data_IF_630630060247
#
_entry.id   IF_630630060247
#
_cell.length_a   1.000
_cell.length_b   1.000
_cell.length_c   1.000
_cell.angle_alpha   90.00
_cell.angle_beta   90.00
_cell.angle_gamma   90.00
#
_symmetry.space_group_name_H-M   'P 1'
#
loop_
_entity.id
_entity.type
_entity.pdbx_description
1 polymer ?
#
# COMPACT_ATOMS: atom_id res chain seq x y z
N UNK A 1 -5.38 32.10 54.66
CA UNK A 1 -4.42 33.31 54.82
C UNK A 1 -5.32 34.41 55.08
N UNK A 2 -5.31 34.77 53.60
CA UNK A 2 -5.69 36.40 53.58
C UNK A 2 -6.68 36.99 54.47
N UNK A 3 -7.60 36.10 54.70
CA UNK A 3 -8.44 36.83 56.27
C UNK A 3 -7.83 36.85 56.92
N UNK A 4 -6.98 36.46 57.91
CA UNK A 4 -5.98 36.97 59.02
C UNK A 4 -5.22 38.08 58.92
N UNK A 5 -4.41 38.15 57.33
CA UNK A 5 -3.87 39.89 57.49
C UNK A 5 -5.03 40.49 57.37
N UNK A 6 -6.19 40.61 56.53
CA UNK A 6 -6.80 41.81 56.48
C UNK A 6 -7.68 41.96 57.58
N UNK A 7 -7.67 41.67 58.71
CA UNK A 7 -7.71 41.11 59.91
C UNK A 7 -7.13 42.33 61.14
N UNK A 8 -5.91 42.39 60.18
CA UNK A 8 -4.43 42.94 60.99
C UNK A 8 -4.35 44.44 60.75
N UNK A 9 -4.81 44.49 59.16
CA UNK A 9 -4.55 45.71 58.51
C UNK A 9 -6.08 46.38 58.92
N UNK A 10 -6.71 46.04 59.24
CA UNK A 10 -8.16 46.54 59.91
C UNK A 10 -8.29 47.48 61.29
N UNK A 11 -7.17 46.49 62.38
CA UNK A 11 -6.73 47.62 63.04
C UNK A 11 -5.98 48.29 63.26
N UNK A 12 -4.84 48.33 62.27
CA UNK A 12 -4.21 49.50 62.33
C UNK A 12 -4.73 50.79 61.64
N UNK A 13 -5.72 50.56 60.85
CA UNK A 13 -5.82 51.76 59.85
C UNK A 13 -7.26 52.22 61.08
N UNK A 14 -7.88 51.51 62.15
CA UNK A 14 -8.49 52.20 63.02
C UNK A 14 -8.37 52.76 64.29
N UNK A 15 -6.80 52.66 64.39
CA UNK A 15 -5.44 53.59 65.02
C UNK A 15 -5.46 54.61 64.74
N UNK A 16 -5.39 54.96 63.38
CA UNK A 16 -4.49 56.13 63.10
C UNK A 16 -5.86 57.06 62.96
N UNK A 17 -7.03 56.74 63.40
CA UNK A 17 -7.71 57.61 62.16
C UNK A 17 -8.03 59.17 63.35
N UNK A 18 -7.48 58.99 64.39
CA UNK A 18 -7.79 60.25 65.36
C UNK A 18 -6.75 61.24 64.36
N UNK A 19 -5.39 60.41 63.71
CA UNK A 19 -4.20 61.41 63.47
C UNK A 19 -4.63 62.03 62.60
N UNK A 20 -5.67 61.43 61.51
CA UNK A 20 -6.20 62.03 60.28
C UNK A 20 -7.14 63.26 60.07
N UNK A 21 -7.81 63.17 61.60
CA UNK A 21 -8.77 64.21 61.67
C UNK A 21 -8.14 65.51 62.14
N UNK A 22 -7.03 65.37 62.77
CA UNK A 22 -6.29 66.62 63.60
C UNK A 22 -5.32 66.83 62.23
N UNK A 23 -4.80 66.42 61.60
CA UNK A 23 -4.19 67.14 60.19
C UNK A 23 -4.84 67.73 59.03
N UNK A 24 -6.37 67.09 58.90
CA UNK A 24 -7.10 67.69 58.11
C UNK A 24 -7.51 69.37 58.37
N UNK A 25 -7.43 69.72 60.01
CA UNK A 25 -7.78 70.15 60.74
C UNK A 25 -6.80 71.72 60.66
N UNK A 26 -5.46 71.31 61.07
CA UNK A 26 -4.06 71.83 60.83
C UNK A 26 -3.88 72.54 58.85
N UNK A 27 -4.34 71.59 58.38
CA UNK A 27 -4.09 72.13 56.93
C UNK A 27 -5.06 73.30 57.08
N UNK A 28 -6.40 72.98 57.19
CA UNK A 28 -7.21 74.59 57.21
C UNK A 28 -7.00 75.61 57.99
N UNK A 29 -6.30 75.59 59.17
CA UNK A 29 -5.71 76.12 60.07
C UNK A 29 -4.04 77.46 59.21
N UNK A 30 -3.96 76.97 58.82
CA UNK A 30 -2.09 77.63 58.21
C UNK A 30 -2.72 78.18 56.83
N UNK A 31 -4.10 77.53 56.15
CA UNK A 31 -4.22 78.26 54.64
C UNK A 31 -4.84 79.58 55.38
N UNK A 32 -5.71 79.75 56.26
CA UNK A 32 -6.39 80.95 57.08
C UNK A 32 -5.46 81.82 57.66
N UNK A 33 -4.29 81.37 57.73
CA UNK A 33 -3.17 82.41 58.63
C UNK A 33 -2.66 83.14 57.53
N UNK A 34 -2.34 82.19 56.00
CA UNK A 34 -1.23 83.21 55.06
C UNK A 34 -1.88 83.95 54.45
N UNK A 35 -3.31 83.62 54.09
CA UNK A 35 -4.35 84.33 53.36
C UNK A 35 -4.98 85.82 53.90
N UNK A 36 -4.38 86.36 55.23
CA UNK A 36 -5.12 87.59 55.76
C UNK A 36 -3.82 88.20 56.31
N UNK A 37 -2.34 88.27 55.69
CA UNK A 37 -1.38 89.12 55.68
C UNK A 37 -0.94 89.90 57.23
N UNK A 38 -1.37 89.06 58.22
CA UNK A 38 -1.45 89.61 59.68
C UNK A 38 -0.34 90.58 60.15
N UNK A 39 0.83 90.44 60.11
CA UNK A 39 2.21 90.89 60.52
C UNK A 39 2.62 92.75 60.33
N UNK A 40 2.55 93.75 59.04
CA UNK A 40 3.18 94.76 59.11
C UNK A 40 2.62 95.97 58.86
N UNK A 41 2.45 96.94 59.60
CA UNK A 41 2.61 98.67 58.55
C UNK A 41 2.65 99.64 59.75
N UNK A 42 3.80 100.29 59.31
CA UNK A 42 4.12 101.99 60.44
C UNK A 42 3.76 102.98 60.19
N UNK A 43 3.77 103.96 61.07
CA UNK A 43 3.49 105.45 60.49
C UNK A 43 4.20 106.65 60.16
N UNK A 44 4.10 107.57 60.00
CA UNK A 44 5.11 108.57 59.15
C UNK A 44 5.43 109.82 60.16
N UNK A 45 6.72 110.30 59.49
CA UNK A 45 7.06 111.44 60.37
C UNK A 45 6.85 112.63 60.56
N UNK A 46 7.02 113.44 61.81
CA UNK A 46 6.61 114.94 62.38
C UNK A 46 6.93 115.74 61.57
N UNK A 47 7.61 115.78 61.06
CA UNK A 47 8.83 116.95 60.34
C UNK A 47 7.89 117.85 59.40
N UNK A 48 7.20 117.55 58.00
CA UNK A 48 6.04 118.05 57.53
C UNK A 48 4.98 119.04 58.34
N UNK A 49 4.21 118.65 59.12
CA UNK A 49 3.67 119.66 60.22
C UNK A 49 4.45 121.09 60.34
N UNK A 50 5.58 120.93 60.76
CA UNK A 50 6.90 122.30 61.66
C UNK A 50 6.64 122.83 60.33
N UNK A 51 7.55 122.35 59.11
CA UNK A 51 7.18 123.45 58.19
C UNK A 51 6.31 123.87 57.46
N UNK A 52 4.89 123.25 57.72
CA UNK A 52 3.90 123.86 57.08
C UNK A 52 3.12 125.40 57.89
N UNK A 53 3.06 124.85 59.55
CA UNK A 53 3.17 125.88 60.28
C UNK A 53 3.96 127.52 59.99
N UNK A 54 5.02 126.95 59.87
CA UNK A 54 6.38 128.29 59.97
C UNK A 54 5.88 129.25 58.30
N UNK A 55 5.76 128.80 56.76
CA UNK A 55 5.40 129.02 55.90
C UNK A 55 4.00 130.02 56.09
N UNK A 56 3.21 129.66 56.94
CA UNK A 56 1.74 130.17 57.12
C UNK A 56 1.80 131.55 57.96
N UNK A 57 2.99 131.60 58.87
CA UNK A 57 3.31 132.67 59.77
C UNK A 57 3.74 133.75 59.36
N UNK A 58 4.84 133.23 58.31
CA UNK A 58 5.99 134.18 57.48
C UNK A 58 4.68 135.10 55.91
N UNK A 59 4.15 134.01 55.45
CA UNK A 59 2.85 134.47 54.47
C UNK A 59 2.23 135.47 55.02
N UNK A 60 2.08 135.55 56.01
CA UNK A 60 0.44 136.34 56.75
C UNK A 60 1.62 137.67 57.07
N UNK A 61 2.88 137.51 57.92
CA UNK A 61 3.87 139.08 58.10
C UNK A 61 3.98 139.66 56.17
N UNK A 62 4.28 139.25 55.49
CA UNK A 62 4.30 139.71 54.52
C UNK A 62 3.40 140.65 54.28
N UNK A 63 1.97 140.03 53.91
CA UNK A 63 0.73 140.60 53.39
C UNK A 63 0.64 141.63 54.26
N UNK A 64 0.69 142.26 55.55
CA UNK A 64 1.05 143.02 56.46
C UNK A 64 1.81 144.29 56.10
N UNK A 65 2.82 143.67 55.78
CA UNK A 65 4.19 144.82 55.08
C UNK A 65 3.76 145.61 54.22
N UNK A 66 2.59 145.17 53.10
CA UNK A 66 2.26 146.21 52.22
C UNK A 66 1.92 147.89 52.74
N UNK A 67 1.03 147.54 53.64
CA UNK A 67 0.92 148.69 54.19
C UNK A 67 2.04 150.00 54.07
N UNK A 68 2.77 149.50 54.63
CA UNK A 68 4.49 150.15 54.77
C UNK A 68 5.33 150.77 53.78
N UNK A 69 5.07 149.81 52.85
CA UNK A 69 6.22 149.70 51.50
C UNK A 69 5.28 150.62 50.16
N UNK A 70 4.06 150.25 50.43
CA UNK A 70 3.58 150.91 49.05
C UNK A 70 3.54 150.15 47.77
N UNK A 71 4.23 148.98 47.79
CA UNK A 71 4.35 147.96 46.50
C UNK A 71 3.56 147.01 46.58
N UNK A 72 2.29 146.86 45.66
CA UNK A 72 1.27 145.93 45.31
C UNK A 72 2.00 144.89 44.93
N UNK A 73 3.22 144.56 44.54
CA UNK A 73 3.52 142.89 44.41
C UNK A 73 3.53 142.30 45.87
N UNK A 74 3.93 142.78 46.64
CA UNK A 74 4.09 142.34 48.22
C UNK A 74 2.82 141.57 48.59
N UNK A 75 1.54 141.77 48.05
CA UNK A 75 0.29 141.30 48.30
C UNK A 75 0.05 139.72 48.28
N UNK A 76 0.58 140.09 46.12
CA UNK A 76 0.30 138.39 46.10
C UNK A 76 1.20 137.67 46.12
N UNK A 77 2.48 138.00 46.40
CA UNK A 77 3.74 137.22 47.25
C UNK A 77 3.44 136.33 48.77
N UNK A 78 3.12 137.26 49.33
CA UNK A 78 2.42 136.80 50.68
C UNK A 78 0.92 135.81 50.84
N UNK A 79 0.09 135.94 49.88
CA UNK A 79 -1.08 135.52 49.91
C UNK A 79 -0.55 133.94 49.00
N UNK A 80 0.47 133.77 48.33
CA UNK A 80 0.91 132.50 47.24
C UNK A 80 1.30 131.62 48.57
N UNK A 81 2.45 132.51 49.56
CA UNK A 81 2.92 131.51 50.45
C UNK A 81 2.33 130.89 52.03
N UNK A 82 1.33 131.68 52.13
CA UNK A 82 0.12 131.37 53.41
C UNK A 82 -0.81 130.23 52.65
N UNK A 83 -0.89 130.66 51.57
CA UNK A 83 -1.78 128.95 50.65
C UNK A 83 -1.16 127.81 50.63
N UNK A 84 0.17 127.87 50.33
CA UNK A 84 1.46 126.72 50.12
C UNK A 84 1.16 125.93 51.48
N UNK A 85 1.50 126.80 52.59
CA UNK A 85 1.51 126.35 54.27
C UNK A 85 -0.18 125.38 54.55
N UNK A 86 -0.82 126.04 53.99
CA UNK A 86 -2.20 125.83 54.43
C UNK A 86 -2.39 124.25 53.71
N UNK A 87 -1.91 124.07 52.61
CA UNK A 87 -1.88 122.62 51.74
C UNK A 87 -1.07 121.55 52.22
N UNK A 88 -0.33 122.21 52.85
CA UNK A 88 1.04 120.81 53.72
C UNK A 88 0.27 120.57 54.56
N UNK A 89 -0.38 121.54 55.84
CA UNK A 89 -1.37 121.13 56.95
C UNK A 89 -2.44 120.26 56.23
N UNK A 90 -3.01 120.89 55.74
CA UNK A 90 -4.13 119.89 54.94
C UNK A 90 -3.86 118.50 54.88
N UNK A 91 -2.75 118.32 53.73
CA UNK A 91 -2.17 117.22 53.20
C UNK A 91 -1.58 115.88 54.40
N UNK A 92 -1.51 116.69 55.91
CA UNK A 92 -0.81 115.98 56.68
C UNK A 92 -1.64 115.32 57.51
N UNK A 93 -2.84 116.02 57.71
CA UNK A 93 -4.66 115.66 57.97
C UNK A 93 -5.06 114.28 57.59
N UNK A 94 -4.90 114.09 56.35
CA UNK A 94 -5.99 113.46 55.57
C UNK A 94 -4.98 112.15 55.69
N UNK A 95 -3.95 112.07 55.89
CA UNK A 95 -3.25 110.82 56.00
C UNK A 95 -3.24 109.86 57.79
N UNK A 96 -3.22 110.78 58.18
CA UNK A 96 -3.34 110.57 59.66
C UNK A 96 -5.32 109.44 59.75
N UNK A 97 -5.95 110.26 59.54
CA UNK A 97 -7.51 109.81 59.29
C UNK A 97 -7.25 108.50 58.58
N UNK A 98 -6.68 108.24 57.71
CA UNK A 98 -6.76 106.96 56.58
C UNK A 98 -5.40 105.90 57.24
N UNK A 99 -4.93 105.92 58.38
CA UNK A 99 -4.28 105.26 58.94
C UNK A 99 -4.71 104.49 60.03
N UNK A 100 -5.87 104.17 60.35
CA UNK A 100 -6.28 103.36 62.14
C UNK A 100 -6.99 102.58 61.86
N UNK A 101 -6.62 101.06 62.13
CA UNK A 101 -7.62 99.65 62.57
C UNK A 101 -8.69 99.30 61.93
N UNK A 102 -8.86 98.53 61.54
CA UNK A 102 -10.00 97.66 61.02
C UNK A 102 -9.92 96.74 61.89
N UNK A 103 -11.04 96.45 63.04
CA UNK A 103 -11.45 95.63 63.88
C UNK A 103 -11.65 94.16 63.58
N UNK A 104 -11.68 93.66 62.60
CA UNK A 104 -12.10 92.38 62.41
C UNK A 104 -10.81 91.02 61.78
N UNK A 105 -9.96 91.74 62.02
CA UNK A 105 -8.85 90.96 61.68
C UNK A 105 -7.84 90.37 62.74
N UNK A 106 -8.12 90.81 64.17
CA UNK A 106 -7.74 90.25 65.61
C UNK A 106 -8.48 89.39 66.04
N UNK A 107 -10.02 89.26 65.64
CA UNK A 107 -10.94 88.41 66.20
C UNK A 107 -10.65 86.95 65.19
N UNK A 108 -9.82 86.67 63.99
CA UNK A 108 -9.73 85.36 63.86
C UNK A 108 -8.10 84.42 63.82
N UNK A 109 -7.88 85.52 64.88
CA UNK A 109 -6.30 85.42 65.45
C UNK A 109 -6.12 85.02 66.43
N UNK A 110 -6.90 84.82 67.46
CA UNK A 110 -7.20 84.58 68.56
C UNK A 110 -8.36 83.39 68.46
N UNK A 111 -9.13 83.29 67.60
CA UNK A 111 -9.86 81.86 67.46
C UNK A 111 -8.67 80.36 67.29
N UNK A 112 -7.93 81.13 66.32
CA UNK A 112 -6.83 79.55 65.85
C UNK A 112 -5.89 79.53 66.67
N UNK A 113 -5.69 80.53 67.79
CA UNK A 113 -4.72 80.32 69.07
C UNK A 113 -5.96 79.14 70.42
N UNK A 114 -6.80 79.33 70.18
CA UNK A 114 -7.74 78.66 71.47
C UNK A 114 -7.93 77.30 70.94
N UNK A 115 -8.34 76.71 69.34
CA UNK A 115 -8.29 75.60 69.03
C UNK A 115 -6.71 74.86 68.94
N UNK A 116 -5.88 75.58 68.95
CA UNK A 116 -4.89 74.92 68.88
C UNK A 116 -4.33 74.74 69.80
N UNK A 117 -4.88 75.50 71.09
CA UNK A 117 -4.33 75.03 72.59
C UNK A 117 -5.14 73.86 72.89
N UNK A 118 -6.55 73.50 72.60
CA UNK A 118 -7.24 72.48 72.71
C UNK A 118 -7.06 71.03 72.08
N UNK A 119 -6.59 70.86 70.90
CA UNK A 119 -5.77 70.18 70.71
C UNK A 119 -4.49 69.45 70.79
N UNK A 120 -3.63 70.72 71.16
CA UNK A 120 -2.16 70.20 71.31
C UNK A 120 -1.71 70.87 72.85
N UNK A 121 -2.48 71.21 73.78
CA UNK A 121 -2.18 71.38 75.24
C UNK A 121 -0.88 72.26 75.23
N UNK A 122 -0.61 73.15 73.92
CA UNK A 122 0.68 74.08 73.78
C UNK A 122 0.26 75.54 73.52
N UNK A 123 0.42 76.76 74.40
CA UNK A 123 1.16 77.92 72.82
C UNK A 123 1.34 78.13 71.42
N UNK A 124 0.59 78.44 71.07
CA UNK A 124 0.87 78.84 69.07
C UNK A 124 1.88 80.04 69.39
N UNK A 125 3.53 79.70 68.99
CA UNK A 125 4.39 80.71 69.07
C UNK A 125 4.42 81.09 67.40
N UNK A 126 2.92 81.07 66.24
CA UNK A 126 3.56 81.23 65.07
C UNK A 126 3.35 80.47 64.32
N UNK A 127 3.09 80.94 62.94
CA UNK A 127 2.44 80.27 61.68
C UNK A 127 3.89 79.23 61.40
N UNK A 128 5.21 79.02 61.92
CA UNK A 128 6.23 78.42 61.86
C UNK A 128 6.22 77.02 62.58
N UNK A 129 5.24 77.22 64.04
CA UNK A 129 4.84 76.06 64.89
C UNK A 129 3.52 75.32 64.32
N UNK A 130 2.79 76.02 63.30
CA UNK A 130 1.90 75.87 63.01
C UNK A 130 2.10 74.61 62.09
N UNK A 131 3.19 74.92 60.80
CA UNK A 131 3.99 73.72 60.14
C UNK A 131 4.88 73.00 60.28
N UNK A 132 5.28 73.09 61.47
CA UNK A 132 6.12 71.95 62.01
C UNK A 132 5.56 71.24 62.46
N UNK A 133 4.18 71.56 63.12
CA UNK A 133 2.94 70.00 63.77
C UNK A 133 2.30 69.40 62.74
N UNK A 134 2.01 70.22 61.41
CA UNK A 134 1.32 70.16 60.17
C UNK A 134 2.10 68.59 59.61
N UNK A 135 3.39 69.34 59.35
CA UNK A 135 4.41 67.94 58.67
C UNK A 135 4.74 66.50 59.37
N UNK A 136 4.51 66.85 60.67
CA UNK A 136 4.71 65.61 61.78
C UNK A 136 3.43 64.28 61.31
N UNK A 137 2.45 65.10 61.36
CA UNK A 137 1.13 64.35 61.35
C UNK A 137 1.06 64.24 59.53
N UNK A 138 1.91 64.82 58.76
CA UNK A 138 1.54 64.19 57.21
C UNK A 138 2.23 62.70 56.95
N UNK A 139 3.00 62.48 57.90
CA UNK A 139 3.83 61.00 57.51
C UNK A 139 2.92 60.09 58.07
N UNK A 140 2.02 59.97 59.39
CA UNK A 140 1.16 58.97 59.73
C UNK A 140 0.04 59.10 59.07
N UNK A 141 -0.27 60.17 58.17
CA UNK A 141 -1.57 60.59 57.47
C UNK A 141 -1.28 59.77 55.99
N UNK A 142 -0.12 59.79 55.45
CA UNK A 142 0.32 58.97 54.16
C UNK A 142 0.62 57.73 54.33
N UNK A 143 0.90 57.15 55.60
CA UNK A 143 1.38 55.86 55.89
C UNK A 143 -0.33 54.86 56.33
N UNK A 144 -1.25 56.04 56.67
CA UNK A 144 -2.73 55.37 56.90
C UNK A 144 -3.06 55.75 55.73
N UNK A 145 -3.24 55.91 54.81
CA UNK A 145 -3.28 56.04 53.23
C UNK A 145 -3.05 55.06 52.73
N UNK A 146 -1.66 54.52 52.92
CA UNK A 146 -0.92 53.41 51.56
C UNK A 146 -1.59 52.06 52.90
N UNK A 147 -1.92 51.84 53.61
CA UNK A 147 -2.44 50.97 54.43
C UNK A 147 -3.86 50.85 54.11
N UNK A 148 -4.57 51.52 53.79
CA UNK A 148 -6.01 51.59 53.77
C UNK A 148 -6.46 51.14 51.86
N UNK A 149 -5.02 51.62 51.07
CA UNK A 149 -4.77 51.02 49.60
C UNK A 149 -4.78 49.74 49.62
N UNK A 150 -3.56 48.86 50.77
CA UNK A 150 -3.43 47.69 51.00
C UNK A 150 -4.41 46.89 51.39
N UNK A 151 -5.27 47.24 51.89
CA UNK A 151 -6.64 46.51 52.67
C UNK A 151 -7.75 46.57 51.48
N UNK A 152 -7.76 47.44 50.35
CA UNK A 152 -8.49 47.51 49.55
C UNK A 152 -7.99 46.44 48.52
N UNK A 153 -6.89 46.38 48.29
CA UNK A 153 -5.72 45.22 47.47
C UNK A 153 -6.32 44.33 47.72
N UNK A 154 -6.35 43.72 49.38
CA UNK A 154 -6.77 42.27 49.34
C UNK A 154 -7.42 41.59 49.54
N UNK A 155 -8.58 43.01 49.75
CA UNK A 155 -10.45 42.46 49.64
C UNK A 155 -10.55 42.15 48.27
N UNK A 156 -9.88 42.94 47.26
CA UNK A 156 -10.25 42.75 46.17
C UNK A 156 -9.71 41.46 45.51
N UNK A 157 -8.61 40.47 45.84
CA UNK A 157 -7.74 39.69 45.56
C UNK A 157 -8.74 38.67 46.54
N UNK A 158 -9.47 38.46 47.53
CA UNK A 158 -10.21 37.82 48.08
C UNK A 158 -11.38 37.31 47.82
N UNK A 159 -11.98 38.41 47.04
CA UNK A 159 -13.30 38.10 46.42
C UNK A 159 -12.64 37.12 44.74
N UNK A 160 -11.82 37.79 44.64
CA UNK A 160 -11.48 36.95 43.38
C UNK A 160 -11.08 35.84 43.77
N UNK A 161 -10.53 35.12 44.49
CA UNK A 161 -9.81 33.87 45.06
C UNK A 161 -10.90 33.04 45.49
N UNK A 162 -12.08 33.74 45.52
CA UNK A 162 -13.13 32.99 46.27
C UNK A 162 -14.05 33.05 44.97
N UNK A 163 -14.19 33.69 43.97
CA UNK A 163 -14.71 33.59 42.66
C UNK A 163 -14.27 32.36 42.37
N UNK A 164 -13.36 32.05 42.08
CA UNK A 164 -11.95 31.19 40.98
C UNK A 164 -12.36 29.74 41.99
N UNK A 165 -12.50 29.99 43.58
CA UNK A 165 -13.18 28.41 44.37
C UNK A 165 -14.49 27.99 43.36
N UNK A 166 -15.03 29.41 43.97
CA UNK A 166 -16.91 28.69 43.03
C UNK A 166 -16.74 28.21 42.11
N UNK A 167 -16.15 29.01 41.30
CA UNK A 167 -15.95 28.54 39.77
C UNK A 167 -15.74 27.10 39.13
N UNK A 168 -14.29 26.58 39.95
CA UNK A 168 -13.91 25.43 39.75
C UNK A 168 -15.31 24.32 40.79
N UNK A 169 -15.30 25.19 41.86
CA UNK A 169 -16.81 24.08 41.96
C UNK A 169 -17.90 23.45 41.45
N UNK A 170 -18.55 24.54 40.75
CA UNK A 170 -19.37 24.81 39.83
C UNK A 170 -19.13 23.93 38.36
N UNK A 171 -17.85 24.25 38.10
CA UNK A 171 -17.72 23.32 36.91
C UNK A 171 -17.19 22.00 36.86
N UNK A 172 -16.73 21.39 38.21
CA UNK A 172 -16.57 19.86 38.35
C UNK A 172 -18.06 18.93 39.00
N UNK A 173 -18.81 19.99 39.69
CA UNK A 173 -20.02 19.75 40.43
C UNK A 173 -21.39 20.33 39.53
N UNK A 174 -21.62 21.26 39.27
CA UNK A 174 -22.73 22.04 38.77
C UNK A 174 -23.60 22.50 39.41
N UNK A 175 -22.86 22.63 40.89
CA UNK A 175 -23.72 23.21 41.78
C UNK A 175 -22.66 24.65 42.59
N UNK A 176 -23.28 25.36 42.88
CA UNK A 176 -22.60 26.51 43.76
C UNK A 176 -22.64 26.27 45.32
N UNK A 177 -21.30 25.78 46.17
CA UNK A 177 -21.70 25.81 47.72
C UNK A 177 -21.07 27.03 48.49
N UNK A 178 -21.58 26.98 49.39
CA UNK A 178 -21.35 27.93 50.43
C UNK A 178 -19.93 27.75 50.89
N UNK A 179 -19.35 28.71 51.06
CA UNK A 179 -17.99 28.65 51.52
C UNK A 179 -17.08 28.08 53.04
N UNK A 180 -18.52 27.86 53.94
CA UNK A 180 -17.94 26.93 55.07
C UNK A 180 -18.47 25.35 54.61
N UNK A 181 -18.74 25.03 53.88
CA UNK A 181 -19.11 23.42 53.01
C UNK A 181 -17.72 23.33 52.46
N UNK A 182 -17.27 23.79 52.18
CA UNK A 182 -16.08 23.20 51.16
C UNK A 182 -14.78 22.44 51.89
N UNK A 183 -15.11 22.55 52.52
CA UNK A 183 -13.77 21.31 53.93
C UNK A 183 -14.27 19.77 53.47
N UNK A 184 -15.68 19.98 54.34
CA UNK A 184 -16.48 18.39 54.13
C UNK A 184 -16.97 17.52 52.82
N UNK A 185 -17.06 18.85 52.00
CA UNK A 185 -17.28 18.30 50.48
C UNK A 185 -16.11 18.25 49.90
N UNK A 186 -14.85 18.40 49.79
CA UNK A 186 -13.96 18.23 49.49
C UNK A 186 -13.25 16.75 49.54
N UNK A 187 -13.79 16.11 50.75
CA UNK A 187 -13.51 15.04 51.46
C UNK A 187 -14.33 14.05 51.06
N UNK A 188 -15.61 14.48 50.67
CA UNK A 188 -16.42 13.59 50.26
C UNK A 188 -16.33 12.77 49.10
N UNK A 189 -15.71 13.96 48.03
CA UNK A 189 -15.52 13.87 46.52
C UNK A 189 -14.18 12.88 46.35
N UNK A 190 -13.30 12.79 47.75
CA UNK A 190 -11.81 12.45 47.42
C UNK A 190 -12.65 10.97 47.62
N UNK A 191 -13.07 10.70 48.36
CA UNK A 191 -14.17 9.33 49.41
C UNK A 191 -14.58 8.80 48.02
N UNK A 192 -15.36 9.76 47.51
CA UNK A 192 -16.16 9.27 45.90
C UNK A 192 -15.16 8.57 45.11
N UNK A 193 -13.87 9.29 44.90
CA UNK A 193 -12.88 8.69 43.94
C UNK A 193 -12.44 7.79 44.21
N UNK A 194 -12.14 7.68 44.91
CA UNK A 194 -11.27 6.18 46.12
C UNK A 194 -12.18 4.92 45.13
N UNK A 195 -13.48 5.24 45.79
CA UNK A 195 -14.59 4.15 45.76
C UNK A 195 -14.59 3.80 44.46
N UNK A 196 -14.63 4.67 43.23
CA UNK A 196 -14.71 4.72 41.61
C UNK A 196 -13.46 4.20 41.00
N UNK A 197 -12.38 4.68 41.46
CA UNK A 197 -11.01 3.94 41.13
C UNK A 197 -10.81 2.45 41.54
N UNK A 198 -11.65 2.07 42.57
CA UNK A 198 -11.66 0.43 42.84
C UNK A 198 -12.76 -0.09 42.15
N UNK A 199 -13.74 0.60 41.71
CA UNK A 199 -14.49 -0.18 41.17
C UNK A 199 -14.20 -0.28 39.35
N UNK A 200 -13.45 0.83 38.92
CA UNK A 200 -13.16 0.74 37.79
C UNK A 200 -11.81 -0.73 37.48
N UNK A 201 -10.74 -0.83 39.02
CA UNK A 201 -9.88 -1.62 38.62
C UNK A 201 -10.73 -3.49 38.71
N UNK A 202 -11.71 -3.09 39.64
CA UNK A 202 -12.68 -4.88 39.46
C UNK A 202 -13.12 -5.06 38.31
N UNK A 203 -13.68 -3.84 37.77
CA UNK A 203 -14.27 -4.05 36.56
C UNK A 203 -13.55 -4.31 35.64
N UNK A 204 -11.90 -4.04 35.24
CA UNK A 204 -11.17 -4.39 34.39
C UNK A 204 -10.47 -5.82 34.63
N UNK A 205 -10.65 -6.19 36.26
CA UNK A 205 -10.40 -7.45 36.14
C UNK A 205 -11.00 -8.37 35.88
N UNK A 206 -12.54 -8.11 36.00
CA UNK A 206 -13.83 -9.03 35.34
C UNK A 206 -13.11 -8.99 34.12
N UNK A 207 -13.40 -7.81 33.11
CA UNK A 207 -12.91 -8.05 31.86
C UNK A 207 -11.95 -8.87 31.26
N UNK A 208 -10.80 -8.46 31.95
CA UNK A 208 -9.93 -9.40 31.56
C UNK A 208 -10.00 -10.86 32.16
N UNK A 209 -11.27 -11.55 32.57
CA UNK A 209 -11.78 -12.67 33.02
C UNK A 209 -12.05 -13.49 31.64
N UNK A 210 -12.69 -12.21 30.56
CA UNK A 210 -13.63 -12.59 29.41
C UNK A 210 -12.36 -12.96 28.70
N UNK A 211 -11.02 -12.64 28.04
CA UNK A 211 -10.20 -12.74 27.23
C UNK A 211 -10.63 -11.64 25.93
N UNK A 212 -11.24 -10.96 26.12
CA UNK A 212 -11.37 -9.91 24.35
C UNK A 212 -10.69 -8.85 24.95
N UNK A 213 -10.37 -8.17 23.78
CA UNK A 213 -9.83 -7.04 22.99
C UNK A 213 -10.90 -6.18 23.20
N UNK A 214 -10.40 -4.91 23.34
CA UNK A 214 -11.60 -3.69 23.23
C UNK A 214 -12.18 -3.07 21.55
N UNK A 215 -11.72 -3.96 20.30
CA UNK A 215 -11.93 -3.94 19.63
C UNK A 215 -12.87 -4.60 18.96
N UNK A 216 -13.25 -5.99 19.67
CA UNK A 216 -13.90 -6.92 19.87
C UNK A 216 -15.62 -6.77 19.69
N UNK A 217 -15.94 -5.41 20.77
CA UNK A 217 -16.95 -5.71 21.10
C UNK A 217 -18.03 -5.13 20.45
N UNK A 218 -19.44 -5.65 20.46
CA UNK A 218 -20.23 -5.28 19.16
C UNK A 218 -21.35 -4.63 20.00
N UNK A 219 -21.76 -3.61 19.95
CA UNK A 219 -22.78 -2.59 20.87
C UNK A 219 -24.44 -3.08 21.20
N UNK A 220 -24.50 -4.21 20.09
CA UNK A 220 -25.66 -4.56 20.14
C UNK A 220 -25.97 -5.72 20.50
N UNK A 221 -26.36 -6.51 21.13
CA UNK A 221 -26.82 -7.95 21.85
C UNK A 221 -27.21 -8.86 21.10
N UNK A 222 -26.04 -9.81 20.51
CA UNK A 222 -26.58 -10.96 19.28
C UNK A 222 -27.46 -11.95 20.55
N UNK A 223 -28.01 -12.91 20.44
CA UNK A 223 -28.64 -13.96 20.88
C UNK A 223 -28.02 -15.27 21.04
N UNK A 224 -27.03 -15.35 20.48
CA UNK A 224 -25.63 -15.49 20.42
C UNK A 224 -24.56 -15.77 21.35
N UNK A 225 -24.56 -16.66 22.57
CA UNK A 225 -23.33 -16.38 23.65
C UNK A 225 -22.09 -16.36 22.53
N UNK A 226 -21.21 -15.30 22.35
CA UNK A 226 -19.59 -15.14 22.23
C UNK A 226 -19.10 -16.77 22.86
N UNK A 227 -18.62 -17.63 21.65
CA UNK A 227 -17.63 -18.93 21.85
C UNK A 227 -16.51 -18.63 20.99
N UNK A 228 -15.04 -18.02 21.92
CA UNK A 228 -14.12 -18.02 20.84
C UNK A 228 -13.38 -19.35 20.23
N UNK A 229 -13.87 -20.78 20.53
CA UNK A 229 -13.74 -21.72 20.21
C UNK A 229 -14.08 -21.97 19.32
N UNK A 230 -15.60 -21.59 19.13
CA UNK A 230 -16.39 -22.58 17.72
C UNK A 230 -16.14 -21.25 16.97
N UNK A 231 -15.75 -19.69 17.05
CA UNK A 231 -15.35 -19.48 15.70
C UNK A 231 -13.98 -19.31 15.19
N UNK A 232 -13.39 -19.85 15.87
CA UNK A 232 -11.71 -19.90 15.47
C UNK A 232 -12.09 -21.76 14.59
N UNK A 233 -12.85 -22.19 15.37
CA UNK A 233 -13.47 -23.86 14.31
C UNK A 233 -14.03 -23.38 13.16
N UNK A 234 -14.78 -22.26 13.12
CA UNK A 234 -15.41 -22.01 12.02
C UNK A 234 -14.96 -21.29 10.92
N UNK A 235 -14.11 -20.18 11.69
CA UNK A 235 -12.89 -19.57 10.74
C UNK A 235 -12.39 -20.80 9.89
N UNK A 236 -11.23 -21.78 10.75
CA UNK A 236 -10.56 -22.83 10.33
C UNK A 236 -11.58 -23.63 8.93
N UNK A 237 -12.75 -23.90 9.20
CA UNK A 237 -13.08 -24.45 8.63
C UNK A 237 -14.20 -23.61 7.06
N UNK A 238 -13.97 -22.64 6.91
CA UNK A 238 -14.33 -21.79 5.82
C UNK A 238 -12.46 -21.67 5.33
N UNK A 239 -11.11 -21.15 5.81
CA UNK A 239 -10.08 -21.47 5.11
C UNK A 239 -10.36 -22.58 4.27
N UNK A 240 -10.05 -23.92 5.10
CA UNK A 240 -10.12 -25.06 4.30
C UNK A 240 -10.89 -25.49 3.21
N UNK A 241 -12.21 -24.98 2.98
CA UNK A 241 -13.36 -24.78 2.24
C UNK A 241 -12.89 -23.63 1.17
N UNK A 242 -12.69 -22.34 1.13
CA UNK A 242 -11.96 -22.09 0.44
C UNK A 242 -11.00 -22.31 -0.20
N UNK A 243 -9.89 -22.99 0.65
CA UNK A 243 -8.47 -23.75 -0.44
C UNK A 243 -8.86 -24.87 -1.30
N UNK A 244 -10.20 -25.73 -0.70
CA UNK A 244 -10.92 -26.91 -1.65
C UNK A 244 -11.21 -26.49 -2.50
N UNK A 245 -12.23 -25.04 -2.75
CA UNK A 245 -12.66 -24.12 -3.93
C UNK A 245 -11.72 -23.93 -4.77
N UNK A 246 -10.90 -23.66 -4.19
CA UNK A 246 -9.77 -23.18 -5.37
C UNK A 246 -8.56 -23.85 -5.64
N UNK A 247 -9.12 -24.81 -5.14
CA UNK A 247 -8.32 -26.12 -5.77
C UNK A 247 -8.96 -26.62 -7.00
N UNK A 248 -10.47 -27.09 -6.91
CA UNK A 248 -11.35 -27.50 -7.93
C UNK A 248 -11.44 -26.66 -8.69
N UNK A 249 -11.72 -24.98 -8.92
CA UNK A 249 -11.71 -24.15 -10.39
C UNK A 249 -10.00 -24.04 -10.73
N UNK A 250 -9.07 -24.16 -9.93
CA UNK A 250 -7.65 -25.03 -10.83
C UNK A 250 -7.92 -26.03 -12.01
N UNK A 251 -8.69 -26.96 -11.03
CA UNK A 251 -8.47 -28.50 -11.85
C UNK A 251 -9.40 -28.11 -12.92
N UNK A 252 -10.57 -27.48 -12.70
CA UNK A 252 -11.43 -27.01 -14.11
C UNK A 252 -10.76 -26.03 -15.26
N UNK A 253 -10.30 -25.45 -14.60
CA UNK A 253 -9.55 -24.63 -15.82
C UNK A 253 -8.12 -25.86 -16.37
N UNK A 254 -7.91 -26.34 -15.52
CA UNK A 254 -6.63 -27.54 -16.09
C UNK A 254 -7.36 -28.31 -17.23
N UNK A 255 -8.61 -28.76 -16.46
CA UNK A 255 -9.41 -29.77 -18.03
C UNK A 255 -10.34 -28.93 -18.91
N UNK A 256 -10.26 -27.46 -18.80
CA UNK A 256 -11.04 -26.86 -19.94
C UNK A 256 -9.51 -26.41 -20.72
N UNK A 257 -8.53 -25.83 -20.45
CA UNK A 257 -7.30 -25.85 -20.92
C UNK A 257 -6.59 -26.81 -22.44
N UNK A 258 -7.05 -28.10 -21.24
CA UNK A 258 -6.84 -29.51 -22.15
C UNK A 258 -7.98 -29.90 -23.15
N UNK A 259 -9.29 -29.88 -22.95
CA UNK A 259 -9.98 -29.45 -23.84
C UNK A 259 -10.02 -28.59 -24.91
N UNK A 260 -9.83 -27.51 -24.51
CA UNK A 260 -9.48 -26.77 -25.85
C UNK A 260 -8.35 -26.98 -26.40
N UNK A 261 -7.54 -27.24 -25.88
CA UNK A 261 -5.97 -27.92 -26.88
C UNK A 261 -6.73 -28.97 -27.94
N UNK A 262 -7.39 -30.33 -27.25
CA UNK A 262 -8.06 -30.95 -28.50
C UNK A 262 -9.09 -30.65 -29.42
N UNK A 263 -9.65 -29.37 -28.53
CA UNK A 263 -10.58 -28.81 -29.58
C UNK A 263 -10.19 -28.08 -30.69
N UNK A 264 -8.85 -27.53 -30.29
CA UNK A 264 -8.55 -26.17 -30.83
C UNK A 264 -9.06 -25.05 -30.98
N UNK A 265 -9.86 -24.93 -29.75
CA UNK A 265 -10.62 -23.88 -29.22
C UNK A 265 -10.31 -22.67 -28.30
N UNK A 266 -10.44 -21.23 -28.54
CA UNK A 266 -10.06 -20.40 -27.31
C UNK A 266 -10.39 -20.77 -25.88
N UNK A 267 -9.53 -20.99 -25.25
CA UNK A 267 -9.87 -20.71 -23.70
C UNK A 267 -10.82 -19.93 -23.15
N UNK A 268 -10.94 -18.77 -23.77
CA UNK A 268 -12.52 -18.16 -23.58
C UNK A 268 -13.45 -18.59 -24.08
N UNK A 269 -13.46 -20.10 -24.72
CA UNK A 269 -15.05 -20.17 -25.64
C UNK A 269 -15.42 -20.76 -24.11
N UNK A 270 -17.10 -20.97 -24.53
CA UNK A 270 -17.89 -21.46 -23.53
C UNK A 270 -17.98 -23.35 -22.78
N UNK A 271 -17.91 -23.63 -22.00
CA UNK A 271 -18.01 -25.03 -21.42
C UNK A 271 -18.59 -25.97 -22.30
N UNK A 272 -19.96 -25.32 -22.96
CA UNK A 272 -20.83 -26.41 -23.63
C UNK A 272 -20.44 -26.76 -24.96
N UNK A 273 -19.66 -25.50 -25.75
CA UNK A 273 -18.97 -25.44 -26.95
C UNK A 273 -17.74 -26.42 -27.17
N UNK A 274 -16.93 -26.02 -26.04
CA UNK A 274 -15.90 -27.08 -25.97
C UNK A 274 -16.43 -28.43 -25.91
N UNK A 275 -17.09 -28.83 -25.34
CA UNK A 275 -17.89 -30.31 -24.96
C UNK A 275 -18.62 -30.72 -26.45
N UNK A 276 -19.16 -29.77 -27.10
CA UNK A 276 -20.06 -30.52 -28.27
C UNK A 276 -18.51 -30.34 -29.09
N UNK A 277 -18.01 -29.57 -29.23
CA UNK A 277 -16.68 -29.91 -30.11
C UNK A 277 -15.91 -31.01 -30.16
N UNK A 278 -15.34 -31.45 -28.82
CA UNK A 278 -15.16 -32.65 -27.82
C UNK A 278 -15.71 -33.83 -28.35
N UNK A 279 -17.15 -33.68 -27.92
CA UNK A 279 -18.03 -34.94 -28.87
C UNK A 279 -17.95 -34.96 -30.42
N UNK A 280 -17.85 -34.14 -30.85
CA UNK A 280 -17.77 -34.30 -32.58
C UNK A 280 -16.17 -34.83 -32.90
N UNK A 281 -15.68 -34.76 -32.16
CA UNK A 281 -14.19 -34.57 -32.68
C UNK A 281 -13.75 -36.45 -32.23
N UNK A 282 -14.66 -36.60 -30.75
CA UNK A 282 -14.87 -38.62 -31.14
C UNK A 282 -15.26 -38.76 -31.37
N UNK A 283 -16.44 -38.43 -32.33
CA UNK A 283 -17.47 -39.23 -33.66
C UNK A 283 -16.28 -39.46 -34.27
N UNK A 284 -15.26 -38.55 -34.99
CA UNK A 284 -14.64 -38.54 -35.89
C UNK A 284 -12.86 -39.14 -35.62
N UNK A 285 -12.44 -39.34 -34.90
CA UNK A 285 -11.30 -40.02 -34.38
C UNK A 285 -12.34 -41.28 -34.05
N UNK A 286 -13.31 -41.66 -33.89
CA UNK A 286 -13.47 -43.18 -33.37
C UNK A 286 -14.01 -43.75 -35.37
N UNK A 287 -14.66 -42.86 -35.61
CA UNK A 287 -15.24 -43.79 -36.99
C UNK A 287 -13.82 -43.98 -37.97
N UNK A 288 -12.95 -42.62 -37.92
CA UNK A 288 -11.62 -43.28 -38.48
C UNK A 288 -10.84 -44.28 -38.02
N UNK A 289 -10.89 -44.57 -36.67
CA UNK A 289 -10.16 -45.90 -36.01
C UNK A 289 -11.18 -47.17 -36.28
N UNK A 290 -12.24 -47.07 -36.92
CA UNK A 290 -13.19 -48.32 -37.03
C UNK A 290 -12.59 -48.64 -38.42
N UNK A 291 -12.41 -47.39 -39.30
CA UNK A 291 -12.09 -47.57 -40.37
C UNK A 291 -11.01 -48.32 -41.18
N UNK A 292 -10.21 -47.75 -40.38
CA UNK A 292 -8.63 -48.17 -40.12
C UNK A 292 -8.04 -49.80 -39.81
N UNK A 293 -9.06 -50.06 -38.73
CA UNK A 293 -9.38 -51.22 -38.05
C UNK A 293 -9.82 -52.43 -39.07
N UNK A 294 -10.95 -51.51 -39.83
CA UNK A 294 -11.22 -52.73 -40.76
C UNK A 294 -10.41 -52.96 -42.19
N UNK A 295 -9.85 -52.32 -42.34
CA UNK A 295 -8.97 -51.99 -43.35
C UNK A 295 -7.15 -52.83 -43.29
N UNK A 296 -6.76 -52.49 -42.01
CA UNK A 296 -5.75 -53.50 -41.56
C UNK A 296 -6.03 -55.02 -41.50
N UNK A 297 -7.55 -55.18 -40.75
CA UNK A 297 -7.79 -56.42 -40.55
C UNK A 297 -8.15 -57.42 -42.24
N UNK A 298 -8.32 -56.35 -43.42
CA UNK A 298 -8.88 -56.76 -44.15
C UNK A 298 -7.82 -57.34 -45.35
N UNK A 299 -6.55 -56.25 -44.72
CA UNK A 299 -5.19 -56.23 -45.17
C UNK A 299 -4.36 -57.90 -44.62
N UNK A 300 -4.57 -58.03 -43.48
CA UNK A 300 -4.22 -58.89 -43.16
C UNK A 300 -4.71 -60.39 -43.34
N UNK A 301 -6.24 -60.91 -43.47
CA UNK A 301 -7.38 -61.78 -43.89
C UNK A 301 -6.41 -62.14 -45.54
N UNK A 302 -6.53 -60.86 -46.46
CA UNK A 302 -6.28 -60.80 -47.70
C UNK A 302 -4.68 -61.51 -48.06
N UNK A 303 -4.39 -61.18 -47.15
CA UNK A 303 -2.74 -61.70 -47.29
C UNK A 303 -2.37 -63.52 -46.92
N UNK A 304 -3.61 -63.67 -45.82
CA UNK A 304 -3.24 -64.75 -45.46
C UNK A 304 -4.00 -65.74 -45.96
N UNK A 305 -5.05 -65.11 -46.79
CA UNK A 305 -5.24 -66.02 -47.88
C UNK A 305 -3.94 -66.19 -49.34
N UNK A 306 -3.70 -64.55 -49.82
CA UNK A 306 -2.65 -65.14 -50.84
C UNK A 306 -1.75 -65.75 -50.29
N UNK A 307 -0.79 -65.82 -49.24
CA UNK A 307 0.22 -66.89 -48.64
C UNK A 307 -0.17 -68.43 -49.12
N UNK A 308 -1.97 -68.38 -48.48
CA UNK A 308 -2.57 -69.86 -48.86
C UNK A 308 -2.09 -70.27 -50.03
N UNK A 309 -3.03 -69.75 -51.40
CA UNK A 309 -2.82 -69.53 -52.34
C UNK A 309 -1.51 -69.95 -53.15
N UNK A 310 -0.42 -69.57 -52.94
CA UNK A 310 1.08 -69.42 -53.00
C UNK A 310 1.54 -70.95 -52.75
N UNK A 311 1.04 -70.91 -51.32
CA UNK A 311 1.99 -72.67 -51.01
C UNK A 311 1.27 -73.08 -51.34
N UNK A 312 -0.12 -73.70 -51.96
CA UNK A 312 -0.88 -74.35 -52.57
C UNK A 312 -0.56 -74.76 -53.79
N UNK A 313 -0.16 -73.78 -54.65
CA UNK A 313 0.29 -73.56 -56.02
C UNK A 313 1.88 -74.21 -55.78
N UNK A 314 2.60 -73.59 -55.37
CA UNK A 314 4.26 -73.67 -54.89
C UNK A 314 4.03 -75.75 -54.76
N UNK A 315 3.27 -76.14 -54.04
CA UNK A 315 3.54 -77.77 -53.35
C UNK A 315 2.63 -77.91 -54.96
N UNK A 316 1.67 -77.43 -55.62
CA UNK A 316 1.64 -78.08 -56.94
C UNK A 316 2.38 -78.19 -58.02
N UNK A 317 3.26 -77.03 -58.13
CA UNK A 317 4.47 -77.00 -59.26
C UNK A 317 5.36 -78.05 -58.51
N UNK A 318 5.92 -78.30 -57.53
CA UNK A 318 7.17 -79.21 -56.84
C UNK A 318 5.97 -80.90 -57.14
N UNK A 319 5.23 -81.08 -56.29
CA UNK A 319 4.50 -82.14 -57.15
C UNK A 319 4.61 -82.47 -58.40
N UNK A 320 4.67 -81.83 -59.60
CA UNK A 320 4.08 -81.53 -60.70
C UNK A 320 5.81 -81.68 -61.53
N UNK A 321 6.96 -81.36 -60.71
CA UNK A 321 8.27 -81.31 -61.28
C UNK A 321 8.62 -82.46 -60.96
N UNK A 322 8.28 -83.11 -59.65
CA UNK A 322 8.84 -84.36 -59.04
C UNK A 322 8.32 -85.38 -59.26
N UNK A 323 7.34 -85.34 -60.54
CA UNK A 323 6.50 -86.64 -60.53
C UNK A 323 7.52 -87.90 -61.11
N UNK A 324 7.79 -89.12 -61.28
CA UNK A 324 8.24 -90.84 -60.95
C UNK A 324 8.67 -90.17 -62.67
N UNK A 325 8.19 -90.08 -63.86
CA UNK A 325 8.54 -89.42 -64.86
C UNK A 325 9.98 -88.44 -65.35
N UNK A 326 9.61 -87.45 -64.71
CA UNK A 326 10.65 -86.13 -64.68
C UNK A 326 11.50 -86.51 -64.04
N UNK A 327 11.83 -86.95 -62.81
CA UNK A 327 12.33 -87.62 -61.77
C UNK A 327 13.86 -88.80 -62.27
N UNK A 328 12.84 -89.82 -63.00
CA UNK A 328 13.55 -90.75 -63.60
C UNK A 328 14.09 -90.23 -65.09
N UNK A 329 13.49 -89.27 -65.79
CA UNK A 329 14.00 -88.46 -66.97
C UNK A 329 15.53 -87.61 -66.15
N UNK A 330 15.45 -86.74 -65.38
CA UNK A 330 16.37 -86.25 -64.75
C UNK A 330 17.54 -87.14 -64.76
N UNK A 331 17.39 -87.88 -63.69
CA UNK A 331 18.46 -88.85 -62.94
C UNK A 331 19.13 -89.91 -64.30
N UNK A 332 18.32 -90.24 -65.62
CA UNK A 332 19.14 -90.56 -66.52
C UNK A 332 19.86 -89.69 -66.97
N UNK A 333 20.05 -88.52 -67.26
CA UNK A 333 19.93 -87.22 -68.31
C UNK A 333 20.92 -86.57 -67.64
N UNK A 334 21.54 -86.42 -66.09
CA UNK A 334 22.13 -85.74 -65.71
C UNK A 334 23.19 -87.04 -64.44
N UNK A 335 22.71 -88.12 -64.76
CA UNK A 335 23.42 -88.83 -63.40
C UNK A 335 23.74 -88.65 -62.15
N UNK A 336 23.50 -87.49 -62.12
CA UNK A 336 23.57 -87.35 -60.62
C UNK A 336 22.26 -86.49 -59.87
N UNK A 337 21.52 -85.95 -60.52
CA UNK A 337 20.22 -84.95 -59.47
C UNK A 337 18.73 -85.72 -59.39
N UNK A 338 18.49 -85.95 -58.91
CA UNK A 338 17.55 -86.98 -58.53
C UNK A 338 16.15 -86.40 -58.52
N UNK A 339 15.68 -84.98 -58.05
CA UNK A 339 14.47 -84.59 -58.09
C UNK A 339 14.47 -82.69 -58.19
N UNK A 340 13.81 -81.77 -57.87
CA UNK A 340 14.08 -80.54 -58.01
C UNK A 340 13.11 -80.05 -56.72
N UNK A 341 13.77 -78.39 -56.67
CA UNK A 341 12.89 -77.81 -55.64
C UNK A 341 12.75 -76.31 -55.82
N UNK A 342 11.65 -75.96 -55.13
CA UNK A 342 11.23 -74.65 -56.04
C UNK A 342 11.12 -73.35 -54.02
N UNK A 343 12.25 -72.76 -54.28
CA UNK A 343 12.27 -71.82 -53.05
C UNK A 343 12.84 -70.52 -53.67
N UNK A 344 11.82 -70.06 -52.62
CA UNK A 344 11.84 -68.29 -53.63
C UNK A 344 11.82 -68.09 -55.25
N UNK A 345 11.24 -68.61 -55.74
CA UNK A 345 11.22 -68.98 -57.09
C UNK A 345 11.86 -69.09 -57.81
N UNK A 346 12.92 -69.94 -56.91
CA UNK A 346 13.99 -70.61 -57.80
C UNK A 346 14.21 -71.62 -57.50
N UNK A 347 14.59 -72.42 -58.76
CA UNK A 347 14.51 -74.09 -59.15
C UNK A 347 16.03 -74.24 -58.19
N UNK A 348 15.72 -75.23 -57.60
CA UNK A 348 17.22 -75.88 -57.34
C UNK A 348 17.52 -77.72 -57.50
N UNK A 349 18.17 -78.12 -57.91
CA UNK A 349 18.95 -79.40 -58.08
C UNK A 349 19.54 -80.14 -56.81
N UNK A 350 18.40 -81.06 -56.82
CA UNK A 350 18.83 -81.58 -55.89
C UNK A 350 19.79 -82.96 -55.94
N UNK A 351 20.99 -83.32 -55.51
CA UNK A 351 21.21 -84.77 -55.48
C UNK A 351 21.49 -85.34 -53.96
N UNK A 352 21.95 -86.59 -53.83
CA UNK A 352 21.67 -87.47 -52.74
C UNK A 352 22.00 -86.42 -51.27
N UNK A 353 23.02 -85.73 -51.49
CA UNK A 353 23.40 -85.16 -50.12
C UNK A 353 23.40 -83.59 -50.03
N UNK A 354 23.32 -83.03 -51.10
CA UNK A 354 23.12 -81.26 -50.94
C UNK A 354 21.91 -80.57 -52.10
N UNK A 355 21.68 -79.63 -52.05
CA UNK A 355 20.46 -78.88 -53.48
C UNK A 355 21.68 -77.78 -53.90
N UNK A 356 21.57 -77.30 -55.04
CA UNK A 356 21.85 -76.50 -55.82
C UNK A 356 21.53 -75.62 -56.26
N UNK A 357 21.34 -74.09 -56.62
CA UNK A 357 20.22 -73.72 -56.99
C UNK A 357 20.27 -73.73 -58.63
N UNK A 358 19.65 -73.49 -59.33
CA UNK A 358 20.07 -73.95 -61.38
C UNK A 358 20.97 -73.17 -61.99
N UNK A 359 20.98 -71.97 -61.33
CA UNK A 359 22.21 -71.14 -61.82
C UNK A 359 23.72 -71.06 -61.31
N UNK A 360 23.57 -71.88 -60.47
CA UNK A 360 24.89 -72.12 -59.71
C UNK A 360 25.69 -74.04 -60.73
N UNK A 361 24.98 -74.29 -61.29
CA UNK A 361 25.45 -75.22 -62.17
C UNK A 361 26.07 -75.10 -63.02
N UNK A 362 27.09 -75.71 -63.82
CA UNK A 362 27.80 -75.86 -64.59
C UNK A 362 26.87 -76.17 -65.98
N UNK A 363 27.22 -75.13 -66.97
CA UNK A 363 26.26 -74.90 -67.99
C UNK A 363 26.07 -75.93 -68.86
N UNK A 364 26.62 -76.89 -69.03
CA UNK A 364 26.19 -78.51 -69.47
C UNK A 364 25.29 -79.18 -68.62
N UNK A 365 25.39 -79.16 -67.08
CA UNK A 365 24.43 -79.53 -66.55
C UNK A 365 23.10 -79.02 -66.17
N UNK A 366 23.08 -77.49 -66.22
CA UNK A 366 21.70 -76.61 -66.37
C UNK A 366 21.25 -77.25 -67.61
N UNK A 367 21.74 -77.04 -69.16
CA UNK A 367 21.26 -77.69 -69.97
C UNK A 367 20.41 -78.66 -69.87
N UNK A 368 21.14 -79.81 -69.59
CA UNK A 368 20.72 -81.52 -68.86
C UNK A 368 19.37 -81.34 -68.28
N UNK A 369 19.64 -80.30 -66.91
CA UNK A 369 18.32 -80.39 -66.24
C UNK A 369 16.93 -79.93 -66.95
N UNK A 370 17.40 -78.23 -67.51
CA UNK A 370 16.49 -78.32 -68.28
C UNK A 370 15.92 -78.96 -69.28
N UNK A 371 16.47 -79.68 -70.50
CA UNK A 371 15.83 -80.59 -71.38
C UNK A 371 14.95 -81.55 -70.64
N UNK A 372 15.30 -82.33 -69.59
CA UNK A 372 14.85 -83.42 -68.77
C UNK A 372 13.69 -82.79 -68.35
N UNK A 373 13.63 -81.69 -67.74
CA UNK A 373 12.47 -80.53 -67.04
C UNK A 373 11.42 -80.66 -68.24
N UNK A 374 11.89 -80.12 -68.98
CA UNK A 374 10.87 -79.94 -70.37
C UNK A 374 10.16 -81.24 -71.11
N UNK A 375 10.89 -82.15 -71.05
CA UNK A 375 10.57 -83.28 -71.65
C UNK A 375 9.69 -84.05 -70.79
N UNK A 376 10.11 -84.45 -69.28
CA UNK A 376 9.12 -84.83 -68.44
C UNK A 376 7.83 -84.15 -68.25
N UNK A 377 7.74 -82.80 -68.26
CA UNK A 377 6.81 -81.77 -68.20
C UNK A 377 5.69 -82.38 -69.77
N UNK A 378 6.68 -82.38 -70.72
CA UNK A 378 5.53 -82.79 -72.03
C UNK A 378 5.01 -83.99 -72.08
N UNK A 379 5.88 -84.83 -71.40
CA UNK A 379 5.22 -86.75 -70.93
C UNK A 379 3.96 -86.62 -70.10
N UNK A 380 4.15 -85.83 -69.14
CA UNK A 380 3.36 -85.37 -67.81
C UNK A 380 1.80 -84.72 -68.56
N UNK A 381 2.20 -83.71 -69.48
CA UNK A 381 1.02 -82.90 -70.08
C UNK A 381 -0.01 -84.09 -71.06
N UNK A 382 1.31 -84.61 -71.74
CA UNK A 382 0.28 -85.63 -73.00
C UNK A 382 -0.50 -86.85 -72.66
N UNK A 383 -0.39 -86.93 -70.98
CA UNK A 383 -1.00 -87.95 -70.83
C UNK A 383 -0.13 -89.26 -70.69
N UNK A 384 1.51 -89.05 -70.81
CA UNK A 384 1.91 -90.75 -71.58
C UNK A 384 1.77 -90.63 -72.85
N UNK A 385 1.39 -90.10 -73.91
CA UNK A 385 1.39 -90.41 -75.19
C UNK A 385 2.36 -89.49 -75.71
N UNK A 386 3.09 -90.49 -76.81
CA UNK A 386 3.84 -90.06 -77.61
C UNK A 386 4.04 -88.36 -78.19
N UNK A 387 4.58 -87.40 -78.04
CA UNK A 387 4.37 -86.46 -79.13
C UNK A 387 5.53 -86.03 -79.92
N UNK A 388 6.12 -85.36 -80.71
CA UNK A 388 6.75 -84.87 -81.56
C UNK A 388 7.65 -83.91 -80.68
N UNK A 389 9.02 -83.68 -81.02
CA UNK A 389 9.91 -82.79 -80.14
C UNK A 389 11.00 -82.46 -81.59
N UNK A 390 11.59 -81.21 -81.23
CA UNK A 390 12.48 -80.38 -82.53
C UNK A 390 13.52 -80.09 -81.54
N UNK A 391 14.85 -80.47 -81.63
CA UNK A 391 16.14 -80.20 -80.76
C UNK A 391 16.65 -79.64 -82.33
N UNK A 392 17.28 -78.21 -81.71
CA UNK A 392 17.92 -77.42 -82.06
C UNK A 392 19.52 -77.48 -81.59
N UNK A 393 20.78 -78.07 -81.98
CA UNK A 393 21.76 -78.34 -81.55
C UNK A 393 22.19 -78.76 -79.92
N UNK A 394 20.92 -78.87 -79.42
CA UNK A 394 20.92 -78.91 -77.91
C UNK A 394 22.13 -79.60 -77.19
N UNK A 395 22.47 -80.13 -77.74
CA UNK A 395 23.60 -81.19 -76.92
C UNK A 395 25.21 -80.39 -76.89
N UNK A 396 24.87 -79.02 -77.97
CA UNK A 396 26.73 -78.84 -78.29
C UNK A 396 27.28 -78.68 -76.97
N UNK A 397 26.99 -78.07 -76.03
CA UNK A 397 27.57 -77.72 -74.99
C UNK A 397 28.16 -78.48 -73.89
N UNK A 398 27.15 -79.91 -74.20
CA UNK A 398 27.74 -81.03 -73.33
C UNK A 398 29.13 -81.72 -73.41
N UNK A 399 29.73 -82.39 -72.56
CA UNK A 399 30.58 -83.24 -72.72
C UNK A 399 30.98 -84.14 -73.55
N UNK A 400 32.01 -84.91 -73.41
CA UNK A 400 32.05 -85.80 -74.77
C UNK A 400 31.19 -87.10 -73.90
N UNK A 401 31.46 -87.53 -72.79
CA UNK A 401 30.65 -88.48 -72.00
C UNK A 401 28.92 -88.38 -71.80
N UNK A 402 28.91 -87.24 -71.24
CA UNK A 402 27.46 -86.69 -71.28
C UNK A 402 26.81 -86.54 -72.50
N UNK A 403 27.36 -86.17 -73.41
CA UNK A 403 26.38 -85.99 -75.45
C UNK A 403 26.11 -87.60 -75.41
N UNK A 404 27.39 -88.80 -75.27
CA UNK A 404 26.82 -90.14 -75.33
C UNK A 404 25.61 -90.79 -74.96
N UNK A 405 25.32 -90.32 -73.25
CA UNK A 405 24.01 -90.53 -72.42
C UNK A 405 23.10 -89.58 -73.49
N UNK A 406 22.92 -87.89 -73.36
CA UNK A 406 21.99 -87.71 -74.21
C UNK A 406 21.61 -88.56 -75.56
N UNK A 407 22.30 -88.59 -76.17
CA UNK A 407 22.14 -88.93 -77.45
C UNK A 407 21.36 -90.59 -77.16
N UNK A 408 21.68 -91.23 -76.25
CA UNK A 408 20.81 -92.34 -75.59
C UNK A 408 19.68 -92.09 -74.99
N UNK A 409 19.46 -91.27 -74.46
CA UNK A 409 18.35 -90.77 -73.54
C UNK A 409 17.10 -90.87 -74.79
N UNK A 410 17.55 -89.80 -76.03
CA UNK A 410 16.64 -89.37 -76.68
C UNK A 410 16.38 -90.47 -77.79
N UNK A 411 17.32 -91.24 -77.90
CA UNK A 411 17.33 -92.66 -79.12
C UNK A 411 16.00 -93.47 -78.03
N UNK A 412 15.99 -93.78 -76.63
CA UNK A 412 14.99 -94.13 -76.26
C UNK A 412 14.25 -93.67 -75.74
N UNK A 413 13.58 -92.28 -75.52
CA UNK A 413 12.37 -91.95 -75.72
C UNK A 413 11.83 -92.02 -77.64
N UNK A 414 12.69 -92.13 -78.61
CA UNK A 414 12.71 -92.53 -79.84
C UNK A 414 11.54 -93.41 -80.12
N UNK A 415 12.01 -94.99 -79.31
CA UNK A 415 11.77 -95.89 -78.99
C UNK A 415 10.48 -96.00 -78.58
N UNK A 416 9.96 -95.52 -77.55
CA UNK A 416 8.74 -95.39 -76.77
C UNK A 416 8.19 -94.52 -77.25
N UNK A 417 7.83 -94.23 -78.62
CA UNK A 417 7.29 -93.68 -79.80
C UNK A 417 7.41 -92.10 -79.95
N UNK A 418 8.38 -91.36 -79.19
CA UNK A 418 8.79 -90.19 -79.28
C UNK A 418 9.07 -89.49 -81.13
N UNK A 419 8.61 -88.72 -81.73
CA UNK A 419 8.76 -88.62 -82.74
C UNK A 419 10.44 -87.56 -82.77
N UNK A 420 11.71 -87.41 -83.11
CA UNK A 420 12.61 -86.77 -82.64
C UNK A 420 12.90 -86.31 -83.76
N UNK A 421 13.26 -84.75 -84.11
CA UNK A 421 13.86 -84.15 -84.73
C UNK A 421 14.88 -83.60 -84.36
N UNK A 422 16.34 -84.34 -84.79
CA UNK A 422 17.64 -83.28 -84.00
C UNK A 422 18.15 -82.81 -85.65
N UNK A 423 18.86 -81.36 -85.05
CA UNK A 423 18.96 -80.22 -86.41
C UNK A 423 20.56 -80.53 -85.51
N UNK A 424 21.58 -80.35 -86.14
CA UNK A 424 22.96 -80.41 -85.45
C UNK A 424 23.81 -79.92 -86.75
N UNK A 425 24.68 -79.51 -85.80
CA UNK A 425 26.47 -79.06 -87.16
C UNK A 425 27.37 -79.50 -86.14
N UNK A 426 27.27 -80.39 -85.12
CA UNK A 426 28.06 -80.91 -84.75
C UNK A 426 28.34 -82.27 -85.04
N UNK A 427 29.47 -82.84 -85.83
CA UNK A 427 29.88 -83.92 -86.33
C UNK A 427 29.90 -85.18 -85.63
N UNK A 428 30.48 -84.81 -84.09
CA UNK A 428 30.41 -85.76 -83.35
C UNK A 428 28.92 -86.48 -82.54
N UNK A 429 28.03 -85.28 -82.75
CA UNK A 429 27.09 -85.63 -81.81
C UNK A 429 26.30 -86.48 -83.45
N UNK A 430 25.99 -85.58 -84.48
CA UNK A 430 25.57 -86.50 -85.71
C UNK A 430 26.06 -88.62 -85.80
N UNK A 431 27.46 -88.38 -85.30
CA UNK A 431 28.11 -89.57 -85.47
C UNK A 431 27.80 -90.52 -84.77
N UNK A 432 27.46 -90.02 -83.33
CA UNK A 432 26.72 -90.87 -81.92
C UNK A 432 25.05 -91.10 -82.02
N UNK A 433 24.13 -89.94 -83.18
CA UNK A 433 23.04 -90.59 -83.61
C UNK A 433 23.02 -91.32 -85.02
N UNK A 434 24.14 -91.43 -85.41
CA UNK A 434 23.76 -92.65 -86.73
C UNK A 434 24.53 -94.05 -86.39
N UNK A 435 25.43 -93.83 -85.04
CA UNK A 435 25.99 -95.36 -84.55
C UNK A 435 24.60 -95.62 -83.62
N UNK A 436 24.46 -95.03 -82.85
CA UNK A 436 23.53 -95.33 -81.61
C UNK A 436 21.74 -95.63 -82.45
N UNK A 437 20.99 -94.79 -83.49
CA UNK A 437 19.75 -94.22 -83.60
C UNK A 437 19.94 -95.55 -84.83
N UNK A 438 20.76 -95.81 -85.70
CA UNK A 438 20.49 -97.15 -86.72
C UNK A 438 20.55 -98.36 -86.09
N UNK A 439 21.19 -98.40 -84.97
CA UNK A 439 21.34 -99.63 -84.34
C UNK A 439 20.19 -100.30 -83.63
N UNK A 440 19.18 -98.98 -83.03
CA UNK A 440 18.42 -99.10 -81.74
C UNK A 440 16.77 -99.16 -82.70
N UNK A 441 16.92 -98.12 -83.94
CA UNK A 441 15.44 -97.72 -84.66
C UNK A 441 15.27 -98.48 -85.71
N UNK A 442 16.38 -98.59 -86.46
CA UNK A 442 15.87 -99.38 -87.93
C UNK A 442 15.84 -98.44 -88.83
N UNK A 443 14.65 -99.29 -89.69
CA UNK A 443 14.12 -98.38 -90.52
C UNK A 443 13.04 -97.07 -90.02
N UNK A 444 13.11 -97.03 -88.71
CA UNK A 444 12.35 -95.31 -88.31
C UNK A 444 13.01 -94.78 -87.78
N UNK A 445 14.65 -94.64 -88.17
CA UNK A 445 15.64 -93.55 -88.07
C UNK A 445 16.04 -93.01 -89.47
N UNK A 446 16.08 -92.00 -89.70
CA UNK A 446 16.42 -90.98 -90.84
C UNK A 446 17.83 -90.16 -90.96
N UNK A 447 18.84 -90.29 -91.81
CA UNK A 447 19.21 -89.01 -91.80
C UNK A 447 19.25 -88.20 -93.22
N UNK A 448 19.52 -87.32 -92.96
CA UNK A 448 19.51 -85.94 -93.90
C UNK A 448 20.42 -85.18 -94.07
N UNK A 449 21.46 -85.65 -94.55
CA UNK A 449 22.21 -84.16 -94.80
C UNK A 449 22.15 -82.63 -95.92
N UNK A 450 22.22 -81.47 -95.34
CA UNK A 450 21.55 -80.31 -95.99
C UNK A 450 22.17 -79.60 -96.78
#
# INVERSE_FOLDING_TARGET
>A
KLKADLKNLSAKIKSSKIDIEIYHWLKSAVDIWEENELENKKLPEKILMVIGGVLLAVGLIVTILQYILAWSYLFWAGITTSGIGALLMAFFGIQLLTGSRNPADAGERDAIRITYKEKFDQPLKGITGLRAEKNKLQENYLKAKSNQEEQNKLEVRLASEQEHIKDAFLELLGDSIHEKDWEPYLKTIKDQFAALDIEISDLAINLAKFNLEEDDYLRDPQDIKYDPQLQADIEYQLVSLNDELASHQADLDTLKSRAAEWTRDDISTPWIEILHHLRLRRIDIRRSHIDLTAEIAAKIGLSEILNRIEEEEDQKIIDNINIDDVSNLLKKMTGKYQSLNLIDDQIYARDPYQEYPLKDLSTGAREQVQLALRLGIASHVSGGEPLFIILDDAFQHSDWERRESLVKVTVDLAKNGWQIIYLTMDDHIRDLFLKMGKAALSKKFAFFEL
#
